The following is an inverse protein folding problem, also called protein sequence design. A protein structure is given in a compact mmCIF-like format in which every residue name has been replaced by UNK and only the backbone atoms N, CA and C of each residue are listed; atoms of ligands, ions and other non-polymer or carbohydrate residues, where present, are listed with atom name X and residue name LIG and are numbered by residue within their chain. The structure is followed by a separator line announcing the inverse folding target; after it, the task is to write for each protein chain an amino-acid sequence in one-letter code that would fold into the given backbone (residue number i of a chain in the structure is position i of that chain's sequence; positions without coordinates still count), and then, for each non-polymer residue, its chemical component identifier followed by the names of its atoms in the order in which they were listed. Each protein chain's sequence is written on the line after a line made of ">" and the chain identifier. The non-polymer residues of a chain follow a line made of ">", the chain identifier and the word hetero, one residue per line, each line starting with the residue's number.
data_IF_472229895142
#
_entry.id   IF_472229895142
#
_cell.length_a   1.000
_cell.length_b   1.000
_cell.length_c   1.000
_cell.angle_alpha   90.00
_cell.angle_beta   90.00
_cell.angle_gamma   90.00
#
_symmetry.space_group_name_H-M   'P 1'
#
loop_
_entity.id
_entity.type
_entity.pdbx_description
1 polymer ?
#
# COMPACT_ATOMS: atom_id res chain seq x y z
N UNK A 1 -4.77 35.16 18.48
CA UNK A 1 -5.79 33.64 18.18
C UNK A 1 -5.00 32.59 17.28
N UNK A 2 -4.25 33.54 16.26
CA UNK A 2 -3.29 31.80 15.72
C UNK A 2 -2.62 30.78 15.93
N UNK A 3 -2.41 31.38 17.56
CA UNK A 3 -1.31 30.33 18.29
C UNK A 3 -1.72 28.88 18.58
N UNK A 4 -2.73 28.93 18.67
CA UNK A 4 -3.27 27.77 19.42
C UNK A 4 -3.63 27.17 17.69
N UNK A 5 -4.80 27.33 16.95
CA UNK A 5 -4.98 26.61 15.39
C UNK A 5 -3.51 26.46 14.56
N UNK A 6 -2.62 26.99 14.65
CA UNK A 6 -0.74 26.42 14.60
C UNK A 6 -0.65 25.66 15.49
N UNK A 7 -1.06 25.11 16.29
CA UNK A 7 -0.42 24.54 17.57
C UNK A 7 -1.03 22.92 17.28
N UNK A 8 -2.02 23.02 17.07
CA UNK A 8 -3.46 22.44 16.69
C UNK A 8 -3.27 21.32 15.44
N UNK A 9 -2.80 22.22 14.47
CA UNK A 9 -2.55 21.97 12.60
C UNK A 9 -0.77 20.80 12.77
N UNK A 10 -0.23 21.54 13.86
CA UNK A 10 1.08 21.05 13.91
C UNK A 10 1.25 19.57 14.57
N UNK A 11 0.35 19.59 15.71
CA UNK A 11 0.02 18.21 16.25
C UNK A 11 -0.94 17.04 15.61
N UNK A 12 -1.98 17.75 15.03
CA UNK A 12 -2.30 17.08 14.17
C UNK A 12 -1.55 16.04 12.95
N UNK A 13 -0.89 17.00 12.20
CA UNK A 13 -0.13 16.74 11.03
C UNK A 13 1.10 15.51 11.67
N UNK A 14 1.70 15.95 13.08
CA UNK A 14 2.69 14.94 13.63
C UNK A 14 1.86 13.56 14.07
N UNK A 15 0.41 13.75 14.21
CA UNK A 15 -0.20 12.19 14.37
C UNK A 15 -0.61 11.37 13.14
N UNK A 16 -0.75 12.31 12.36
CA UNK A 16 -0.79 11.90 11.01
C UNK A 16 0.54 11.37 10.33
N UNK A 17 1.63 12.16 10.89
CA UNK A 17 2.74 11.46 10.37
C UNK A 17 3.11 10.27 10.92
N UNK A 18 2.92 10.36 12.62
CA UNK A 18 3.24 9.02 13.20
C UNK A 18 2.28 8.01 12.67
N UNK A 19 1.33 8.22 12.44
CA UNK A 19 0.14 7.31 11.40
C UNK A 19 1.02 6.60 10.23
N UNK A 20 1.48 7.44 9.28
CA UNK A 20 2.26 6.76 8.27
C UNK A 20 3.98 6.08 9.18
N UNK A 21 4.37 6.18 10.11
CA UNK A 21 5.61 5.94 10.68
C UNK A 21 5.39 4.34 10.91
N UNK A 22 4.32 3.70 11.56
CA UNK A 22 3.97 2.62 11.68
C UNK A 22 4.37 2.01 10.43
N UNK A 23 4.99 1.00 10.31
CA UNK A 23 5.19 0.07 8.68
C UNK A 23 4.17 -0.67 8.47
N UNK A 24 3.80 -0.20 7.54
CA UNK A 24 2.20 -1.31 6.76
C UNK A 24 2.55 -1.91 5.85
N UNK A 25 1.85 -3.17 5.63
CA UNK A 25 2.08 -4.35 4.57
C UNK A 25 1.27 -5.16 4.42
N UNK A 26 0.91 -5.30 3.32
CA UNK A 26 -0.18 -6.00 2.68
C UNK A 26 0.04 -6.80 2.20
N UNK A 27 -0.07 -8.36 2.05
CA UNK A 27 -0.30 -9.58 1.38
C UNK A 27 -1.62 -9.41 -0.23
N UNK A 28 -0.36 -9.53 -1.12
CA UNK A 28 -1.31 -9.55 -2.38
C UNK A 28 -1.71 -11.03 -2.18
N UNK A 29 -2.89 -11.18 -3.23
CA UNK A 29 -3.41 -12.42 -3.51
C UNK A 29 -4.44 -12.35 -4.53
N UNK A 30 -4.20 -13.64 -5.37
CA UNK A 30 -4.95 -13.51 -6.62
C UNK A 30 -5.26 -15.25 -7.17
N UNK A 31 -6.43 -15.73 -7.34
CA UNK A 31 -6.79 -16.73 -7.58
C UNK A 31 -6.99 -17.75 -6.20
N UNK A 32 -6.78 -16.91 -5.07
CA UNK A 32 -6.70 -17.73 -4.03
C UNK A 32 -5.14 -18.25 -3.15
N UNK A 33 -4.12 -17.74 -4.14
CA UNK A 33 -2.89 -17.79 -3.49
C UNK A 33 -1.58 -16.23 -3.45
N UNK A 34 -1.30 -16.28 -2.74
CA UNK A 34 -0.33 -15.18 -2.37
C UNK A 34 0.88 -15.12 -3.42
N UNK A 35 1.18 -13.78 -3.99
CA UNK A 35 1.74 -14.01 -4.97
C UNK A 35 2.94 -12.76 -4.82
N UNK A 36 2.82 -12.07 -3.54
CA UNK A 36 3.33 -10.85 -3.63
C UNK A 36 3.09 -10.06 -1.60
N UNK A 37 3.84 -8.98 -1.83
CA UNK A 37 3.36 -8.10 -0.76
C UNK A 37 3.85 -6.33 -1.37
N UNK A 38 2.91 -5.85 -0.71
CA UNK A 38 3.27 -4.55 -0.88
C UNK A 38 3.40 -3.81 0.72
N UNK A 39 4.69 -2.81 0.87
CA UNK A 39 4.76 -2.43 1.97
C UNK A 39 4.92 -1.01 1.95
N UNK A 40 4.35 0.02 2.92
CA UNK A 40 4.57 1.46 3.10
C UNK A 40 5.54 1.50 4.23
N UNK A 41 6.55 1.87 4.80
CA UNK A 41 7.41 2.40 5.28
C UNK A 41 8.48 3.74 5.02
N UNK A 42 8.16 4.17 6.22
CA UNK A 42 9.07 6.18 6.50
C UNK A 42 8.17 6.81 5.11
N UNK A 43 7.21 6.39 4.61
CA UNK A 43 6.48 6.67 3.76
C UNK A 43 6.74 7.00 1.93
N UNK A 44 7.91 5.38 2.16
CA UNK A 44 8.10 4.69 0.77
C UNK A 44 7.34 3.69 0.48
N UNK A 45 6.81 3.51 -0.64
CA UNK A 45 6.19 2.17 -0.66
C UNK A 45 7.00 0.93 -2.13
N UNK A 46 6.95 -0.26 -1.30
CA UNK A 46 7.79 -0.95 -2.10
C UNK A 46 6.62 -2.17 -2.34
N UNK A 47 6.99 -2.94 -3.83
CA UNK A 47 6.51 -4.01 -4.10
C UNK A 47 6.93 -4.74 -4.35
N UNK A 48 7.00 -6.22 -3.70
CA UNK A 48 7.56 -7.70 -4.05
C UNK A 48 6.88 -8.33 -4.56
N UNK A 49 7.53 -9.24 -5.19
CA UNK A 49 7.08 -10.84 -5.78
C UNK A 49 7.82 -12.02 -5.25
N UNK A 50 6.46 -12.76 -5.18
CA UNK A 50 6.83 -14.54 -4.76
C UNK A 50 7.22 -15.00 -6.23
N UNK A 51 7.94 -15.95 -6.44
CA UNK A 51 8.74 -16.96 -7.64
C UNK A 51 7.39 -17.07 -8.16
N UNK A 52 6.53 -17.53 -7.70
CA UNK A 52 4.99 -17.97 -8.86
C UNK A 52 4.16 -16.93 -9.22
N UNK A 53 4.50 -15.36 -9.25
CA UNK A 53 3.74 -14.59 -9.24
C UNK A 53 3.36 -14.83 -10.64
N UNK A 54 2.64 -14.24 -11.41
CA UNK A 54 1.83 -14.03 -12.62
C UNK A 54 2.76 -12.90 -13.58
N UNK A 55 3.27 -13.25 -14.51
CA UNK A 55 4.05 -12.55 -15.13
C UNK A 55 3.69 -10.75 -15.45
N UNK A 56 2.68 -11.24 -15.43
CA UNK A 56 1.54 -9.96 -15.80
C UNK A 56 1.45 -8.77 -14.86
N UNK A 57 1.63 -9.38 -13.12
CA UNK A 57 1.97 -8.48 -12.15
C UNK A 57 3.37 -8.21 -12.23
N UNK A 58 4.09 -9.27 -12.38
CA UNK A 58 5.77 -8.56 -12.27
C UNK A 58 6.75 -7.73 -13.03
N UNK A 59 5.62 -8.18 -13.93
CA UNK A 59 6.14 -6.49 -15.07
C UNK A 59 5.20 -5.13 -15.16
N UNK A 60 4.80 -5.20 -13.54
CA UNK A 60 4.10 -3.33 -13.09
C UNK A 60 5.16 -2.86 -12.97
N UNK A 61 5.22 -1.61 -13.94
CA UNK A 61 6.04 -0.46 -13.81
C UNK A 61 5.53 0.56 -13.39
N UNK A 62 4.10 0.99 -13.00
CA UNK A 62 2.76 2.17 -12.50
C UNK A 62 3.80 2.71 -11.54
N UNK A 63 3.02 3.58 -11.04
CA UNK A 63 3.11 4.52 -9.76
C UNK A 63 2.18 3.06 -8.55
N UNK A 64 3.04 3.09 -7.33
CA UNK A 64 2.45 2.42 -6.06
C UNK A 64 2.43 4.13 -4.89
N UNK A 65 1.88 3.86 -4.77
CA UNK A 65 1.34 4.96 -3.15
C UNK A 65 0.05 4.66 -2.97
N UNK A 66 -0.50 5.64 -1.67
CA UNK A 66 -1.21 5.22 -0.76
C UNK A 66 -2.67 4.78 -1.39
N UNK A 67 -3.10 4.67 -2.68
CA UNK A 67 -4.03 4.04 -3.36
C UNK A 67 -4.07 2.49 -3.09
N UNK A 68 -4.77 1.95 -2.41
CA UNK A 68 -4.25 0.35 -2.06
C UNK A 68 -5.12 0.17 -2.77
N UNK A 69 -6.34 0.36 -2.95
CA UNK A 69 -8.10 -0.20 -3.24
C UNK A 69 -7.52 0.05 -4.96
N UNK A 70 -7.56 0.87 -5.08
CA UNK A 70 -7.13 1.49 -7.05
C UNK A 70 -5.71 0.81 -7.21
N UNK A 71 -4.83 0.50 -6.58
CA UNK A 71 -3.96 -0.68 -7.01
C UNK A 71 -4.32 -2.12 -7.04
N UNK A 72 -5.70 -2.77 -6.97
CA UNK A 72 -6.15 -3.73 -6.73
C UNK A 72 -6.72 -4.00 -7.34
N UNK A 73 -7.26 -2.78 -8.37
CA UNK A 73 -8.13 -2.67 -9.37
C UNK A 73 -7.19 -3.05 -10.52
N UNK A 74 -6.01 -2.20 -10.89
CA UNK A 74 -4.89 -2.19 -11.77
C UNK A 74 -4.43 -3.49 -12.12
N UNK A 75 -4.02 -4.21 -10.39
CA UNK A 75 -3.95 -6.09 -11.07
C UNK A 75 -4.53 -6.35 -11.45
N UNK A 76 -5.67 -6.42 -10.61
CA UNK A 76 -7.03 -7.08 -11.17
C UNK A 76 -7.16 -6.90 -12.81
N UNK A 77 -7.23 -5.64 -13.47
CA UNK A 77 -7.50 -5.69 -14.73
C UNK A 77 -5.88 -6.19 -15.93
N UNK A 78 -5.25 -6.03 -14.92
CA UNK A 78 -3.62 -6.49 -16.06
C UNK A 78 -4.03 -8.07 -15.55
N UNK A 79 -4.45 -8.32 -14.65
CA UNK A 79 -4.44 -10.06 -14.82
C UNK A 79 -5.54 -10.99 -15.42
N UNK A 80 -6.59 -9.65 -15.24
CA UNK A 80 -8.01 -10.22 -15.60
C UNK A 80 -8.68 -11.57 -14.82
N UNK A 81 -8.59 -11.38 -13.42
CA UNK A 81 -9.12 -11.97 -12.12
C UNK A 81 -8.57 -11.47 -11.65
N UNK A 82 -9.48 -10.93 -10.21
CA UNK A 82 -9.96 -10.43 -9.04
C UNK A 82 -8.11 -10.92 -8.41
N UNK A 83 -7.65 -9.70 -7.87
CA UNK A 83 -6.74 -9.19 -6.64
C UNK A 83 -6.84 -8.78 -5.61
N UNK A 84 -6.62 -9.53 -4.16
CA UNK A 84 -6.60 -8.70 -3.28
C UNK A 84 -5.64 -8.17 -2.32
N UNK A 85 -5.63 -7.03 -1.68
CA UNK A 85 -4.54 -6.52 -0.89
C UNK A 85 -5.34 -6.57 0.42
N UNK A 86 -4.72 -7.32 1.52
CA UNK A 86 -5.57 -7.64 2.51
C UNK A 86 -3.82 -7.31 3.94
N UNK A 87 -4.74 -6.00 4.92
CA UNK A 87 -3.37 -5.85 5.16
C UNK A 87 -3.44 -6.46 6.27
N UNK A 88 -1.61 -6.53 6.91
CA UNK A 88 -1.33 -7.53 7.96
C UNK A 88 -1.26 -6.92 9.23
N UNK A 89 -2.08 -6.96 10.59
CA UNK A 89 -1.64 -6.62 11.74
C UNK A 89 0.05 -6.29 12.05
N UNK A 90 0.67 -5.03 12.21
CA UNK A 90 1.59 -5.24 12.55
C UNK A 90 2.20 -5.23 13.68
#
# INVERSE_FOLDING_TARGET
>A
MLSLASTLVTRAARLIQAAYEEPALWTISAKGCVVGSLVCEAGAWRLSWFDDAPPRLVNYAGRVDSDVEALALVFSERLGAPVRLESLPV
#
